data_IF_206085556074
#
_entry.id   IF_206085556074
#
_cell.length_a   1.000
_cell.length_b   1.000
_cell.length_c   1.000
_cell.angle_alpha   90.00
_cell.angle_beta   90.00
_cell.angle_gamma   90.00
#
_symmetry.space_group_name_H-M   'P 1'
#
loop_
_entity.id
_entity.type
_entity.pdbx_description
1 polymer ?
#
# COMPACT_ATOMS: atom_id res chain seq x y z
N UNK A 1 1.49 -5.34 35.51
CA UNK A 1 2.26 -3.90 35.58
C UNK A 1 1.74 -3.41 33.51
N UNK A 2 1.51 -2.58 33.51
CA UNK A 2 1.18 -1.62 32.02
C UNK A 2 2.65 -1.65 31.76
N UNK A 3 2.83 -2.40 30.54
CA UNK A 3 4.55 -2.32 29.68
C UNK A 3 4.77 -0.41 29.25
N UNK A 4 3.55 0.25 28.78
CA UNK A 4 3.25 1.74 28.93
C UNK A 4 3.51 2.59 29.71
N UNK A 5 3.76 2.02 30.65
CA UNK A 5 4.18 3.04 32.22
C UNK A 5 5.54 3.04 32.56
N UNK A 6 6.41 1.78 32.25
CA UNK A 6 7.85 1.01 32.38
C UNK A 6 8.15 0.93 31.10
N UNK A 7 7.85 0.96 29.99
CA UNK A 7 8.86 1.60 28.25
C UNK A 7 8.00 1.95 27.35
N UNK A 8 7.37 3.46 26.89
CA UNK A 8 6.86 3.53 25.80
C UNK A 8 7.50 2.83 24.65
N UNK A 9 8.90 3.41 24.50
CA UNK A 9 9.59 2.95 23.30
C UNK A 9 9.79 1.27 23.15
N UNK A 10 9.07 0.32 23.98
CA UNK A 10 9.20 -1.29 23.58
C UNK A 10 9.36 -2.07 22.80
N UNK A 11 8.30 -1.63 21.95
CA UNK A 11 7.94 -2.36 20.80
C UNK A 11 9.36 -2.01 19.65
N UNK A 12 9.83 -0.14 19.80
CA UNK A 12 11.32 -0.13 18.99
C UNK A 12 12.49 -1.19 19.60
N UNK A 13 12.30 -0.55 20.86
CA UNK A 13 13.29 -1.94 22.02
C UNK A 13 13.59 -3.12 21.03
N UNK A 14 12.18 -4.03 21.10
CA UNK A 14 12.35 -5.32 21.06
C UNK A 14 12.89 -6.01 19.52
N UNK A 15 12.26 -4.54 18.47
CA UNK A 15 12.57 -4.96 17.08
C UNK A 15 14.31 -4.68 16.87
N UNK A 16 14.65 -3.70 17.52
CA UNK A 16 16.02 -3.13 17.43
C UNK A 16 16.96 -4.16 18.01
N UNK A 17 16.70 -4.85 19.53
CA UNK A 17 17.51 -5.65 19.86
C UNK A 17 17.78 -7.16 19.21
N UNK A 18 16.04 -7.28 18.53
CA UNK A 18 15.86 -8.70 18.09
C UNK A 18 17.01 -8.64 16.79
N UNK A 19 17.01 -7.55 15.94
CA UNK A 19 17.79 -7.61 14.93
C UNK A 19 19.62 -7.99 15.60
N UNK A 20 19.52 -6.87 16.18
CA UNK A 20 21.13 -6.69 16.81
C UNK A 20 22.25 -7.92 17.09
N UNK A 21 20.75 -9.05 17.63
CA UNK A 21 21.54 -10.77 18.21
C UNK A 21 20.98 -11.41 17.20
N UNK A 22 20.87 -10.79 15.75
CA UNK A 22 20.76 -11.63 14.72
C UNK A 22 19.29 -12.77 14.69
N UNK A 23 18.55 -12.10 15.45
CA UNK A 23 17.32 -12.94 15.53
C UNK A 23 16.30 -12.30 14.58
N UNK A 24 16.32 -12.53 13.48
CA UNK A 24 15.74 -11.68 12.36
C UNK A 24 14.43 -12.00 12.15
N UNK A 25 13.58 -11.29 12.77
CA UNK A 25 12.03 -11.56 12.22
C UNK A 25 11.49 -11.64 10.81
N UNK A 26 10.69 -12.66 10.84
CA UNK A 26 10.49 -12.77 8.93
C UNK A 26 8.94 -13.26 8.53
N UNK A 27 7.99 -12.84 8.26
CA UNK A 27 6.40 -12.99 7.48
C UNK A 27 6.93 -13.87 6.27
N UNK A 28 6.07 -15.10 6.07
CA UNK A 28 5.97 -15.58 4.55
C UNK A 28 4.43 -15.21 4.20
N UNK A 29 4.85 -14.45 3.40
CA UNK A 29 4.03 -13.98 2.26
C UNK A 29 2.76 -14.90 1.45
N UNK A 30 1.34 -14.41 1.89
CA UNK A 30 0.59 -15.15 0.72
C UNK A 30 -0.38 -14.32 -0.24
N UNK A 31 -0.96 -15.07 -0.84
CA UNK A 31 -2.06 -14.23 -1.45
C UNK A 31 -3.29 -15.10 -1.72
N UNK A 32 -4.66 -14.81 -1.62
CA UNK A 32 -5.57 -14.93 -2.27
C UNK A 32 -5.94 -14.62 -3.99
N UNK A 33 -6.35 -15.69 -4.97
CA UNK A 33 -6.54 -15.15 -6.69
C UNK A 33 -7.78 -15.75 -6.54
N UNK A 34 -8.73 -14.83 -7.07
CA UNK A 34 -10.10 -14.42 -7.70
C UNK A 34 -9.93 -13.96 -9.04
N UNK A 35 -11.13 -14.79 -10.09
CA UNK A 35 -10.86 -14.28 -11.08
C UNK A 35 -11.70 -13.11 -11.06
N UNK A 36 -12.15 -12.42 -12.01
CA UNK A 36 -12.53 -10.77 -12.56
C UNK A 36 -13.68 -11.32 -12.51
N UNK A 37 -14.39 -12.57 -13.09
CA UNK A 37 -15.66 -13.25 -13.04
C UNK A 37 -16.21 -13.88 -12.11
N UNK A 38 -15.53 -13.90 -11.36
CA UNK A 38 -16.11 -14.57 -9.73
C UNK A 38 -16.48 -13.12 -9.14
N UNK A 39 -15.71 -12.13 -9.31
CA UNK A 39 -16.13 -11.13 -8.17
C UNK A 39 -17.78 -10.07 -8.67
N UNK A 40 -18.03 -10.18 -9.73
CA UNK A 40 -19.15 -9.73 -9.98
C UNK A 40 -20.16 -10.30 -9.44
N UNK A 41 -19.97 -11.81 -8.95
CA UNK A 41 -21.19 -12.87 -8.23
C UNK A 41 -20.98 -13.45 -6.58
N UNK A 42 -19.85 -12.64 -6.54
CA UNK A 42 -19.25 -13.08 -5.08
C UNK A 42 -20.00 -12.43 -3.85
N UNK A 43 -20.69 -13.09 -2.89
CA UNK A 43 -21.70 -13.02 -1.81
C UNK A 43 -21.52 -12.34 -1.72
N UNK A 44 -20.02 -11.45 -1.36
CA UNK A 44 -20.09 -9.81 -0.53
C UNK A 44 -19.25 -9.32 -1.53
N UNK A 45 -19.60 -7.85 -1.50
CA UNK A 45 -19.00 -7.18 -2.13
C UNK A 45 -17.05 -7.14 -1.49
N UNK A 46 -16.71 -7.49 -3.04
CA UNK A 46 -14.68 -7.92 -3.05
C UNK A 46 -14.17 -6.60 -2.88
N UNK A 47 -15.08 -5.53 -2.69
CA UNK A 47 -13.75 -4.07 -2.58
C UNK A 47 -14.34 -3.32 -1.11
N UNK A 48 -14.79 -4.14 -0.02
CA UNK A 48 -15.32 -3.99 0.57
C UNK A 48 -14.30 -3.97 2.25
N UNK A 49 -13.56 -3.61 2.15
CA UNK A 49 -12.61 -3.13 2.93
C UNK A 49 -12.73 -3.95 4.39
N UNK A 50 -14.25 -3.86 4.72
CA UNK A 50 -14.90 -4.44 6.22
C UNK A 50 -15.05 -6.37 6.21
N UNK A 51 -14.79 -6.46 4.67
CA UNK A 51 -15.17 -7.77 4.56
C UNK A 51 -13.72 -8.85 4.14
N UNK A 52 -13.94 -10.19 4.60
CA UNK A 52 -12.43 -10.91 4.35
C UNK A 52 -13.18 -11.48 3.27
N UNK A 53 -12.66 -12.60 2.19
CA UNK A 53 -12.81 -13.63 1.65
C UNK A 53 -11.95 -14.59 2.70
N UNK A 54 -13.23 -15.53 2.57
CA UNK A 54 -13.00 -16.93 3.75
C UNK A 54 -11.96 -17.89 2.77
N UNK A 55 -11.17 -17.97 3.59
CA UNK A 55 -9.63 -18.90 3.30
C UNK A 55 -10.15 -20.31 2.68
N UNK A 56 -11.73 -20.79 3.09
CA UNK A 56 -12.22 -21.86 2.74
C UNK A 56 -12.47 -21.51 0.86
N UNK A 57 -13.07 -20.46 0.59
CA UNK A 57 -13.32 -20.50 -0.91
C UNK A 57 -11.83 -19.97 -1.96
N UNK A 58 -11.70 -19.12 -0.91
CA UNK A 58 -10.02 -18.95 -1.56
C UNK A 58 -8.96 -18.98 -1.20
N UNK A 59 -8.08 -20.21 -1.56
CA UNK A 59 -7.50 -20.73 -0.20
C UNK A 59 -6.02 -19.77 -0.18
N UNK A 60 -5.13 -19.86 0.45
CA UNK A 60 -4.08 -18.84 0.42
C UNK A 60 -2.98 -19.39 -0.46
N UNK A 61 -1.89 -18.94 -1.35
CA UNK A 61 -1.43 -19.13 -2.12
C UNK A 61 0.34 -18.27 -1.47
N UNK A 62 1.06 -19.16 -1.48
CA UNK A 62 2.47 -18.81 -0.71
C UNK A 62 3.39 -18.35 -2.36
N UNK A 63 4.03 -16.76 -2.25
CA UNK A 63 4.59 -16.55 -2.84
C UNK A 63 6.23 -16.25 -2.50
N UNK A 64 6.28 -15.54 -0.67
CA UNK A 64 7.58 -15.60 -0.71
C UNK A 64 7.63 -15.80 0.60
N UNK A 65 9.04 -15.05 1.42
CA UNK A 65 9.37 -14.63 2.83
C UNK A 65 9.62 -13.32 2.56
N UNK A 66 9.36 -12.38 3.22
CA UNK A 66 9.87 -11.19 3.80
C UNK A 66 10.76 -10.98 5.34
N UNK A 67 12.10 -10.54 5.04
CA UNK A 67 13.19 -10.55 6.55
C UNK A 67 13.60 -9.49 6.86
N UNK A 68 13.30 -9.10 8.03
CA UNK A 68 14.02 -8.09 8.85
C UNK A 68 15.12 -8.16 8.99
N UNK A 69 16.77 -8.05 8.34
CA UNK A 69 17.81 -8.14 8.73
C UNK A 69 18.65 -7.17 8.95
N UNK A 70 18.30 -6.10 8.97
CA UNK A 70 18.89 -4.53 9.40
C UNK A 70 18.41 -3.70 9.70
N UNK A 71 19.15 -2.96 11.04
CA UNK A 71 18.60 -2.20 11.71
C UNK A 71 18.79 -0.82 10.67
N UNK A 72 18.17 0.52 10.71
CA UNK A 72 18.24 1.78 10.07
C UNK A 72 19.88 2.39 10.81
N UNK A 73 20.28 2.68 10.16
CA UNK A 73 21.63 3.80 10.57
C UNK A 73 21.47 4.97 11.16
N UNK A 74 20.50 5.55 10.74
CA UNK A 74 19.87 6.89 11.50
C UNK A 74 18.39 6.90 10.84
N UNK A 75 17.66 6.67 12.50
CA UNK A 75 16.54 6.61 12.66
C UNK A 75 15.87 7.82 12.15
N UNK A 76 15.84 9.24 12.24
CA UNK A 76 15.45 10.37 11.49
C UNK A 76 15.64 10.12 9.49
N UNK A 77 16.44 9.49 9.41
CA UNK A 77 16.74 9.80 7.80
C UNK A 77 16.15 8.36 7.54
N UNK A 78 16.15 7.22 7.77
CA UNK A 78 15.63 6.14 7.31
C UNK A 78 14.45 5.61 7.67
N UNK A 79 13.52 6.23 9.36
CA UNK A 79 12.34 5.76 9.51
C UNK A 79 11.35 7.26 9.72
N UNK A 80 11.61 8.07 9.82
CA UNK A 80 10.81 9.31 10.03
C UNK A 80 10.79 9.84 8.52
N UNK A 81 11.98 9.88 7.75
CA UNK A 81 11.74 10.69 6.27
C UNK A 81 10.92 9.27 6.02
N UNK A 82 10.64 8.01 5.90
CA UNK A 82 10.54 7.07 4.66
C UNK A 82 8.79 7.63 4.50
N UNK A 83 8.85 7.51 3.03
CA UNK A 83 7.48 7.62 2.64
C UNK A 83 6.70 6.62 1.64
N UNK A 84 5.68 5.55 1.68
CA UNK A 84 4.93 4.87 1.25
C UNK A 84 3.62 5.52 0.96
N UNK A 85 3.42 5.16 -0.34
CA UNK A 85 2.39 5.03 -1.19
C UNK A 85 1.69 4.53 -2.13
N UNK A 86 0.50 3.99 -1.36
CA UNK A 86 -0.13 2.65 -2.36
C UNK A 86 -0.29 3.21 -3.59
N UNK A 87 -0.34 4.37 -4.05
CA UNK A 87 -0.21 4.54 -5.62
C UNK A 87 1.39 3.87 -6.31
N UNK A 88 2.23 4.03 -5.50
CA UNK A 88 3.58 3.28 -6.21
C UNK A 88 3.67 1.93 -6.23
N UNK A 89 2.71 1.74 -7.56
CA UNK A 89 2.76 0.50 -7.73
C UNK A 89 3.51 0.07 -9.40
N UNK A 90 3.96 -1.37 -9.78
CA UNK A 90 5.13 -1.31 -10.57
C UNK A 90 4.15 -2.39 -11.46
N UNK A 91 4.23 -2.19 -12.58
CA UNK A 91 3.63 -3.12 -14.25
C UNK A 91 3.41 -4.51 -13.48
N UNK A 92 1.99 -5.21 -13.37
CA UNK A 92 1.46 -6.44 -13.29
C UNK A 92 0.53 -6.18 -11.95
N UNK A 93 0.67 -4.68 -10.73
CA UNK A 93 -0.30 -4.95 -9.85
C UNK A 93 -0.88 -3.87 -10.25
N UNK A 94 -2.26 -3.48 -9.88
CA UNK A 94 -3.02 -2.30 -10.45
C UNK A 94 -3.93 -2.29 -9.47
N UNK A 95 -4.75 -1.16 -9.25
CA UNK A 95 -5.77 -0.82 -8.46
C UNK A 95 -7.04 -1.61 -8.89
N UNK A 96 -7.74 -1.90 -7.61
CA UNK A 96 -9.32 -2.08 -7.47
C UNK A 96 -10.15 -1.07 -6.74
N UNK A 97 -11.29 -1.34 -7.42
CA UNK A 97 -12.13 0.03 -7.25
C UNK A 97 -13.08 0.13 -5.54
N UNK A 98 -12.15 -0.58 -4.80
CA UNK A 98 -12.64 -0.04 -3.11
C UNK A 98 -12.24 1.42 -2.93
N UNK A 99 -13.37 1.75 -2.30
CA UNK A 99 -13.22 3.35 -1.98
C UNK A 99 -12.28 3.83 -0.99
N UNK A 100 -12.03 2.89 -0.55
CA UNK A 100 -11.09 3.30 0.69
C UNK A 100 -9.61 3.48 0.07
N UNK A 101 -9.49 2.43 -0.94
CA UNK A 101 -7.90 2.79 -1.62
C UNK A 101 -7.97 3.82 -2.73
N UNK A 102 -9.10 3.97 -3.28
CA UNK A 102 -9.17 4.79 -3.89
C UNK A 102 -8.69 6.17 -3.63
N UNK A 103 -9.19 6.91 -2.53
CA UNK A 103 -9.15 7.79 -1.47
C UNK A 103 -7.26 7.31 -0.94
N UNK A 104 -6.72 6.62 -0.53
CA UNK A 104 -5.68 6.56 -0.60
C UNK A 104 -3.99 6.86 -1.56
N UNK A 105 -4.88 6.46 -2.77
CA UNK A 105 -4.12 6.50 -4.05
C UNK A 105 -3.81 8.20 -4.23
N UNK A 106 -4.48 9.34 -3.82
CA UNK A 106 -4.28 10.37 -3.77
C UNK A 106 -3.51 10.89 -2.52
N UNK A 107 -4.16 10.61 -1.03
CA UNK A 107 -3.74 10.83 0.06
C UNK A 107 -2.57 11.05 0.65
N UNK A 108 -1.40 9.81 0.33
CA UNK A 108 -0.22 9.82 1.05
C UNK A 108 1.02 10.32 0.11
N UNK A 109 0.84 10.65 -1.44
CA UNK A 109 1.03 11.46 -1.96
C UNK A 109 1.18 12.83 -1.66
N UNK A 110 0.20 13.36 -1.45
CA UNK A 110 -0.35 14.74 -1.32
C UNK A 110 0.39 15.15 0.44
N UNK A 111 -0.06 14.29 1.23
CA UNK A 111 0.56 14.35 2.99
C UNK A 111 2.34 14.03 3.00
N UNK A 112 3.20 13.58 1.71
CA UNK A 112 4.18 13.36 1.88
C UNK A 112 4.84 14.68 0.95
N UNK A 113 3.97 15.73 0.02
CA UNK A 113 4.82 16.39 -0.13
C UNK A 113 4.35 17.70 0.48
N UNK A 114 3.41 17.95 1.92
CA UNK A 114 3.32 18.48 2.95
C UNK A 114 4.50 18.43 4.35
N UNK A 115 4.54 17.00 4.03
CA UNK A 115 5.57 16.68 5.77
C UNK A 115 7.12 16.43 5.38
N UNK A 116 7.14 16.25 3.95
CA UNK A 116 8.84 16.19 3.75
C UNK A 116 9.30 16.83 2.51
N UNK A 117 8.38 18.30 1.53
CA UNK A 117 8.41 18.54 0.68
C UNK A 117 8.26 17.71 -0.50
N UNK A 118 8.48 18.82 -1.54
CA UNK A 118 8.18 18.41 -3.17
C UNK A 118 8.78 16.95 -3.48
N UNK A 119 10.20 17.27 -3.08
CA UNK A 119 11.28 16.36 -3.89
C UNK A 119 11.30 15.26 -2.96
N UNK A 120 11.12 14.80 -1.84
CA UNK A 120 11.27 13.76 -0.71
C UNK A 120 11.37 12.18 -1.55
N UNK A 121 11.16 12.54 -3.18
CA UNK A 121 11.78 10.95 -3.66
C UNK A 121 13.44 11.13 -3.88
N UNK A 122 13.52 11.98 -3.53
CA UNK A 122 15.32 12.67 -3.83
C UNK A 122 15.62 12.00 -2.68
N UNK A 123 15.36 11.60 -1.30
CA UNK A 123 16.32 11.18 -0.26
C UNK A 123 16.24 9.56 -0.11
N UNK A 124 17.38 9.33 0.38
CA UNK A 124 18.16 7.68 -0.12
C UNK A 124 17.12 6.85 0.44
N UNK A 125 16.53 7.07 1.34
CA UNK A 125 15.41 6.15 1.77
C UNK A 125 14.25 5.55 0.59
N UNK A 126 13.83 6.99 0.18
CA UNK A 126 12.39 6.87 -0.92
C UNK A 126 12.92 6.91 -2.26
N UNK A 127 14.39 6.83 -2.51
CA UNK A 127 14.77 6.91 -4.09
C UNK A 127 14.46 5.62 -4.42
N UNK A 128 13.82 5.34 -5.63
CA UNK A 128 13.96 4.10 -6.83
C UNK A 128 15.50 3.58 -6.94
N UNK A 129 16.00 3.16 -5.90
CA UNK A 129 17.81 2.75 -6.27
C UNK A 129 17.72 1.66 -7.61
N UNK A 130 16.88 1.19 -7.89
CA UNK A 130 16.71 0.06 -8.98
C UNK A 130 16.69 -0.09 -10.47
N UNK A 131 16.19 1.43 -10.46
CA UNK A 131 15.18 1.65 -11.45
C UNK A 131 16.25 3.02 -12.34
N UNK A 132 16.40 3.23 -13.17
CA UNK A 132 16.81 4.93 -14.06
C UNK A 132 15.52 5.94 -13.69
N UNK A 133 15.26 6.98 -13.26
CA UNK A 133 14.21 7.76 -12.81
C UNK A 133 14.43 8.68 -13.89
N UNK A 134 13.57 8.77 -15.09
CA UNK A 134 13.70 9.16 -16.75
C UNK A 134 12.00 9.92 -16.10
N UNK A 135 11.83 11.65 -15.79
CA UNK A 135 10.68 12.17 -16.04
C UNK A 135 10.86 13.73 -16.98
N UNK A 136 9.91 14.53 -16.82
CA UNK A 136 9.50 16.09 -17.08
C UNK A 136 9.51 16.92 -15.91
N UNK A 137 9.50 16.43 -14.86
CA UNK A 137 9.62 17.30 -13.47
C UNK A 137 10.86 17.43 -13.40
N UNK A 138 10.54 19.10 -12.96
CA UNK A 138 11.91 19.87 -12.93
C UNK A 138 11.86 21.02 -11.15
N UNK A 139 13.18 21.24 -10.78
CA UNK A 139 13.12 22.54 -9.57
C UNK A 139 12.60 22.25 -8.43
N UNK A 140 11.73 22.61 -8.11
CA UNK A 140 11.44 22.58 -6.45
C UNK A 140 12.38 22.45 -5.37
N UNK A 141 11.67 23.23 -4.07
CA UNK A 141 12.21 23.56 -2.92
C UNK A 141 13.57 22.22 -2.34
N UNK A 142 14.70 22.29 -2.31
CA UNK A 142 15.87 21.29 -1.47
C UNK A 142 15.57 20.28 -2.97
N UNK A 143 16.16 20.77 -3.92
CA UNK A 143 16.12 19.98 -4.83
C UNK A 143 17.64 19.74 -5.17
N UNK A 144 18.03 18.64 -5.06
CA UNK A 144 19.35 18.36 -4.68
C UNK A 144 20.22 17.35 -5.77
N UNK A 145 19.30 16.85 -7.07
CA UNK A 145 20.11 16.33 -7.87
C UNK A 145 20.28 17.50 -9.24
N UNK A 146 20.66 17.03 -10.24
CA UNK A 146 21.27 17.64 -11.30
C UNK A 146 20.18 18.32 -12.33
N UNK A 147 18.81 18.10 -11.71
CA UNK A 147 17.35 18.67 -12.44
C UNK A 147 17.35 17.93 -13.78
N UNK A 148 18.10 16.92 -14.03
CA UNK A 148 18.06 16.15 -15.54
C UNK A 148 19.04 17.60 -16.43
N UNK A 149 19.60 18.30 -15.98
CA UNK A 149 20.61 19.59 -16.68
C UNK A 149 19.75 20.40 -17.94
N UNK A 150 20.13 20.04 -19.24
CA UNK A 150 19.40 20.82 -20.38
C UNK A 150 18.79 19.95 -21.19
N UNK A 151 18.31 18.75 -20.57
CA UNK A 151 17.71 17.99 -21.23
C UNK A 151 15.76 18.64 -21.57
N UNK A 152 15.38 18.41 -22.17
CA UNK A 152 13.83 19.03 -22.76
C UNK A 152 12.75 18.11 -21.06
N UNK A 153 11.84 19.61 -21.16
CA UNK A 153 11.13 19.41 -19.83
C UNK A 153 9.57 19.48 -20.00
N UNK A 154 9.29 18.73 -21.87
CA UNK A 154 8.08 18.65 -21.85
C UNK A 154 7.82 17.73 -23.12
N UNK A 155 6.44 17.11 -23.11
CA UNK A 155 6.47 16.42 -24.46
C UNK A 155 4.80 16.13 -24.98
N UNK A 156 4.97 16.07 -26.34
CA UNK A 156 6.00 15.23 -26.80
C UNK A 156 6.65 16.48 -27.34
N UNK A 157 7.93 15.76 -28.08
CA UNK A 157 9.58 16.34 -28.39
C UNK A 157 9.36 16.37 -29.35
N UNK A 158 10.04 17.14 -30.66
CA UNK A 158 10.61 16.76 -31.94
C UNK A 158 12.08 16.24 -32.13
N UNK A 159 13.01 16.18 -31.27
CA UNK A 159 14.00 15.55 -31.18
C UNK A 159 14.60 15.41 -29.76
N UNK A 160 14.61 13.80 -29.40
CA UNK A 160 15.19 13.44 -28.86
C UNK A 160 16.70 12.78 -28.97
N UNK A 161 17.86 13.28 -28.37
CA UNK A 161 19.10 12.95 -28.26
C UNK A 161 19.04 11.61 -28.28
N UNK A 162 19.58 10.45 -29.28
CA UNK A 162 19.19 9.15 -29.11
C UNK A 162 19.68 8.48 -28.46
N UNK A 163 20.26 8.70 -27.32
CA UNK A 163 21.00 8.05 -26.07
C UNK A 163 19.61 8.33 -24.86
N UNK A 164 18.58 9.17 -25.36
CA UNK A 164 17.30 9.15 -23.99
C UNK A 164 16.47 8.47 -24.59
N UNK A 165 15.80 7.56 -24.76
CA UNK A 165 14.90 6.96 -24.93
C UNK A 165 13.85 6.63 -23.86
N UNK A 166 14.16 7.10 -22.84
CA UNK A 166 13.77 6.62 -21.59
C UNK A 166 13.18 7.67 -20.86
N UNK A 167 12.38 8.85 -21.92
CA UNK A 167 11.49 10.02 -21.47
C UNK A 167 10.39 9.58 -21.96
N UNK A 168 9.98 8.45 -22.64
CA UNK A 168 8.97 7.69 -23.34
C UNK A 168 8.55 6.88 -22.24
N UNK A 169 6.89 6.88 -22.70
CA UNK A 169 5.62 6.08 -22.19
C UNK A 169 6.41 4.60 -23.06
N UNK A 170 5.95 3.69 -21.50
CA UNK A 170 6.21 2.29 -21.62
C UNK A 170 5.03 2.01 -22.11
N UNK A 171 4.92 1.04 -23.43
CA UNK A 171 3.34 0.83 -23.69
C UNK A 171 3.14 -0.71 -22.90
N UNK A 172 4.13 -1.49 -22.37
CA UNK A 172 3.87 -2.49 -22.02
C UNK A 172 3.13 -2.11 -20.40
N UNK A 173 3.56 -1.01 -19.62
CA UNK A 173 3.44 -0.17 -18.25
C UNK A 173 1.28 0.23 -18.32
N UNK A 174 1.13 -0.01 -18.96
CA UNK A 174 -0.58 0.66 -19.22
C UNK A 174 -1.34 -0.73 -18.24
N UNK A 175 -2.01 0.50 -17.12
CA UNK A 175 -3.15 -0.07 -16.46
C UNK A 175 -4.27 -0.70 -17.22
N UNK A 176 -4.82 -1.97 -16.04
CA UNK A 176 -5.60 -2.85 -17.11
C UNK A 176 -6.92 -1.89 -17.68
N UNK A 177 -7.50 -2.34 -18.41
CA UNK A 177 -8.75 -1.64 -18.72
C UNK A 177 -10.70 -2.11 -17.73
N UNK A 178 -10.77 -1.98 -16.85
CA UNK A 178 -11.87 -2.34 -16.59
C UNK A 178 -13.24 -1.68 -17.49
N UNK A 179 -14.15 -2.28 -17.58
CA UNK A 179 -15.72 -2.02 -17.91
C UNK A 179 -16.29 -0.99 -16.96
N UNK A 180 -16.84 -0.19 -16.98
CA UNK A 180 -17.90 0.38 -16.32
C UNK A 180 -19.38 0.67 -16.66
N UNK A 181 -20.30 0.44 -15.50
CA UNK A 181 -21.53 0.49 -15.69
C UNK A 181 -22.18 1.21 -14.54
N UNK A 182 -23.25 2.09 -14.82
CA UNK A 182 -24.03 2.70 -14.23
C UNK A 182 -23.97 4.48 -14.57
N UNK A 183 -24.86 5.32 -13.72
CA UNK A 183 -24.08 6.63 -13.54
C UNK A 183 -23.06 7.53 -12.99
N UNK A 184 -22.62 8.25 -13.02
CA UNK A 184 -21.66 9.24 -12.22
C UNK A 184 -22.60 9.66 -10.57
N UNK A 185 -22.23 9.24 -9.45
CA UNK A 185 -23.25 10.01 -8.31
C UNK A 185 -22.35 9.49 -6.89
N UNK A 186 -22.52 10.12 -5.92
CA UNK A 186 -22.52 9.35 -4.27
C UNK A 186 -23.17 8.19 -4.18
N UNK A 187 -22.74 7.25 -4.05
CA UNK A 187 -23.41 5.88 -3.95
C UNK A 187 -22.96 5.62 -2.49
N UNK A 188 -24.19 5.69 -1.21
CA UNK A 188 -23.65 4.86 -0.31
C UNK A 188 -23.75 3.57 -0.08
N UNK A 189 -22.73 3.01 0.44
CA UNK A 189 -22.77 1.54 0.29
C UNK A 189 -23.55 0.72 0.89
N UNK A 190 -24.34 1.80 1.38
CA UNK A 190 -25.44 0.40 1.84
C UNK A 190 -26.73 0.70 1.17
N UNK A 191 -26.50 1.69 0.10
CA UNK A 191 -27.48 1.69 -1.02
C UNK A 191 -27.53 0.93 -2.37
N UNK A 192 -26.11 0.59 -2.63
CA UNK A 192 -25.69 -0.23 -3.80
C UNK A 192 -26.06 -1.52 -3.84
N UNK A 193 -26.02 -2.09 -4.62
CA UNK A 193 -26.65 -3.51 -4.93
C UNK A 193 -26.51 -4.18 -4.55
N UNK A 194 -27.75 -4.79 -3.63
CA UNK A 194 -27.58 -6.19 -2.74
C UNK A 194 -26.98 -6.07 -1.48
N UNK A 195 -26.24 -4.92 -0.28
CA UNK A 195 -26.58 -5.04 0.72
C UNK A 195 -27.61 -5.40 1.32
N UNK A 196 -27.44 -6.10 2.54
CA UNK A 196 -28.17 -6.07 3.68
C UNK A 196 -27.75 -5.93 5.12
N UNK A 197 -28.55 -5.10 5.81
CA UNK A 197 -27.99 -4.24 7.01
C UNK A 197 -27.39 -5.57 7.77
N UNK A 198 -28.10 -7.10 8.09
CA UNK A 198 -27.36 -7.88 8.43
C UNK A 198 -26.00 -8.68 8.11
N UNK A 199 -25.52 -8.36 7.06
CA UNK A 199 -24.02 -8.44 6.44
C UNK A 199 -22.78 -7.99 7.28
N UNK A 200 -22.92 -6.89 8.02
CA UNK A 200 -22.45 -6.12 8.74
C UNK A 200 -22.18 -7.10 10.20
N UNK A 201 -22.95 -8.07 10.66
CA UNK A 201 -22.63 -8.89 11.76
C UNK A 201 -22.23 -10.19 11.25
N UNK A 202 -22.27 -10.71 9.95
CA UNK A 202 -22.24 -11.90 9.94
C UNK A 202 -20.64 -12.38 9.89
N UNK A 203 -19.77 -11.48 9.41
CA UNK A 203 -18.48 -11.58 9.22
C UNK A 203 -17.74 -11.40 11.21
N UNK A 204 -17.97 -10.33 11.64
CA UNK A 204 -17.82 -9.99 12.75
C UNK A 204 -18.52 -11.57 14.22
N UNK A 205 -19.48 -11.98 13.87
CA UNK A 205 -20.09 -12.76 14.39
C UNK A 205 -19.57 -13.87 14.05
N UNK A 206 -18.76 -14.61 12.66
CA UNK A 206 -17.87 -15.51 12.23
C UNK A 206 -17.03 -15.57 13.20
N UNK A 207 -16.31 -14.67 13.49
CA UNK A 207 -14.63 -14.66 14.50
C UNK A 207 -15.50 -15.21 15.30
N UNK A 208 -16.01 -14.09 16.44
CA UNK A 208 -16.38 -14.28 17.46
C UNK A 208 -16.66 -16.09 18.25
N UNK A 209 -17.35 -16.54 16.96
CA UNK A 209 -17.64 -17.73 17.26
C UNK A 209 -16.22 -18.83 17.29
N UNK A 210 -15.30 -18.21 16.38
CA UNK A 210 -14.06 -19.29 16.23
C UNK A 210 -13.00 -18.59 17.87
N UNK A 211 -13.19 -17.84 17.94
CA UNK A 211 -13.02 -17.10 19.69
C UNK A 211 -13.00 -18.57 20.52
N UNK A 212 -12.00 -19.04 21.34
CA UNK A 212 -11.89 -19.71 22.96
C UNK A 212 -12.50 -18.76 23.48
N UNK A 213 -12.96 -19.43 24.53
CA UNK A 213 -13.59 -19.22 26.17
C UNK A 213 -12.78 -17.93 26.97
N UNK A 214 -11.53 -18.07 26.70
CA UNK A 214 -10.86 -17.23 27.59
C UNK A 214 -10.76 -15.73 26.80
N UNK A 215 -10.44 -16.34 25.03
CA UNK A 215 -10.72 -14.91 24.43
C UNK A 215 -11.71 -13.99 24.27
N UNK A 216 -12.85 -14.62 24.05
CA UNK A 216 -14.37 -14.05 24.02
C UNK A 216 -14.08 -13.61 25.68
N UNK A 217 -14.55 -13.84 26.67
CA UNK A 217 -14.03 -13.32 27.89
C UNK A 217 -13.24 -12.20 28.11
N UNK A 218 -11.81 -11.85 27.45
CA UNK A 218 -10.82 -10.58 26.99
C UNK A 218 -11.51 -9.62 25.83
N UNK A 219 -11.95 -10.39 25.01
CA UNK A 219 -13.22 -9.50 24.26
C UNK A 219 -13.92 -8.77 25.20
N UNK A 220 -14.74 -9.13 25.59
CA UNK A 220 -15.71 -8.50 26.48
C UNK A 220 -15.15 -7.67 27.30
N UNK A 221 -14.25 -7.84 28.17
CA UNK A 221 -13.86 -7.24 29.03
C UNK A 221 -13.17 -5.79 28.82
N UNK A 222 -12.46 -5.63 27.20
CA UNK A 222 -12.07 -5.01 26.45
C UNK A 222 -12.54 -3.80 26.10
N UNK A 223 -13.96 -4.27 25.62
CA UNK A 223 -15.03 -3.40 25.64
C UNK A 223 -15.80 -2.31 26.35
#
# INVERSE_FOLDING_TARGET
MALNGTNPDSNVEDLFLAIERGEFPSWTVYLQIMKEEDAAHYRWNVFDVTKVWPHGDYPLQKIGKMVLNRNPKNYFAEVEQAAFSPAHMVPGIDVTNDKMLQGRLFSYSDTHRHRLGVNYLQLPINQPYRTFVAHHQRDGPMNFSENFNNLPNYDPQSQLPQDLQEQRDDPQAKMSRVRLEGSTGRFSPRESTGYKPEDDFVQPGNLYRLMKGPEQDDLIKNI
#
